data_IF_949919638070
#
_entry.id   IF_949919638070
#
_cell.length_a   1.000
_cell.length_b   1.000
_cell.length_c   1.000
_cell.angle_alpha   90.00
_cell.angle_beta   90.00
_cell.angle_gamma   90.00
#
_symmetry.space_group_name_H-M   'P 1'
#
loop_
_entity.id
_entity.type
_entity.pdbx_description
1 polymer ?
#
# COMPACT_ATOMS: atom_id res chain seq x y z
N UNK A 1 12.50 -4.26 -4.00
CA UNK A 1 11.59 -4.10 -3.15
C UNK A 1 12.56 -3.11 -1.75
N UNK A 2 11.89 -2.45 -0.94
CA UNK A 2 12.31 -1.84 0.39
C UNK A 2 12.70 -2.42 0.92
N UNK A 3 14.35 -2.23 1.18
CA UNK A 3 14.67 -3.34 2.38
C UNK A 3 14.56 -2.69 3.93
N UNK A 4 14.03 -1.42 3.63
CA UNK A 4 14.10 -1.45 5.45
C UNK A 4 12.61 -1.50 5.33
N UNK A 5 11.52 -2.74 4.75
CA UNK A 5 10.84 -2.80 5.54
C UNK A 5 10.00 -3.88 5.72
N UNK A 6 9.72 -3.65 6.99
CA UNK A 6 10.29 -5.38 7.71
C UNK A 6 9.12 -5.93 7.99
N UNK A 7 7.44 -5.48 7.56
CA UNK A 7 6.63 -6.07 7.81
C UNK A 7 5.99 -6.67 6.34
N UNK A 8 6.12 -7.90 6.24
CA UNK A 8 5.47 -8.82 5.24
C UNK A 8 3.83 -8.28 4.68
N UNK A 9 3.24 -7.99 5.63
CA UNK A 9 2.19 -6.90 4.64
C UNK A 9 2.19 -5.95 4.48
N UNK A 10 3.14 -4.74 4.97
CA UNK A 10 3.24 -3.99 3.96
C UNK A 10 3.59 -4.26 2.63
N UNK A 11 5.26 -5.23 2.78
CA UNK A 11 5.24 -5.36 1.01
C UNK A 11 4.64 -6.14 0.53
N UNK A 12 3.32 -6.75 1.06
CA UNK A 12 2.46 -7.47 -0.02
C UNK A 12 1.76 -6.33 -0.82
N UNK A 13 1.45 -5.07 -0.02
CA UNK A 13 0.17 -3.98 -0.06
C UNK A 13 1.43 -2.95 -1.30
N UNK A 14 2.61 -3.24 -0.83
CA UNK A 14 3.49 -1.73 -1.85
C UNK A 14 3.61 -3.11 -3.15
N UNK A 15 3.98 -4.10 -3.44
CA UNK A 15 3.98 -4.71 -4.19
C UNK A 15 2.92 -5.49 -5.03
N UNK A 16 1.55 -4.75 -4.38
CA UNK A 16 -0.10 -4.86 -5.23
C UNK A 16 0.14 -3.84 -5.68
N UNK A 17 0.77 -2.37 -5.36
CA UNK A 17 0.56 -1.16 -6.13
C UNK A 17 1.49 -1.16 -7.34
N UNK A 18 2.73 -1.47 -7.28
CA UNK A 18 3.64 -1.56 -7.49
C UNK A 18 3.25 -2.36 -9.09
N UNK A 19 3.18 -3.11 -8.80
CA UNK A 19 2.31 -3.88 -10.04
C UNK A 19 0.88 -3.64 -10.96
N UNK A 20 0.31 -2.79 -10.23
CA UNK A 20 -1.40 -2.92 -10.06
C UNK A 20 -1.12 -0.90 -10.87
N UNK A 21 -0.11 -0.28 -11.00
CA UNK A 21 0.27 1.02 -11.23
C UNK A 21 -0.55 1.64 -9.77
N UNK A 22 -1.26 1.28 -9.25
CA UNK A 22 -1.49 2.03 -8.25
C UNK A 22 -3.28 1.29 -7.66
N UNK A 23 -3.81 1.62 -6.74
CA UNK A 23 -5.22 1.11 -6.21
C UNK A 23 -5.98 1.74 -5.42
N UNK A 24 -7.37 1.79 -5.42
CA UNK A 24 -8.12 2.39 -3.89
C UNK A 24 -8.05 1.50 -2.34
N UNK A 25 -8.26 2.06 -1.32
CA UNK A 25 -8.61 1.16 0.11
C UNK A 25 -9.18 0.08 -0.21
N UNK A 26 -10.25 0.28 -1.38
CA UNK A 26 -11.83 -0.73 -1.37
C UNK A 26 -10.66 -2.25 -2.17
N UNK A 27 -10.24 -1.37 -2.91
CA UNK A 27 -9.66 -2.79 -3.88
C UNK A 27 -8.57 -3.10 -3.46
N UNK A 28 -7.44 -3.06 -2.34
CA UNK A 28 -6.81 -2.98 -1.37
C UNK A 28 -7.02 -4.35 -0.53
N UNK A 29 -8.24 -4.03 0.52
CA UNK A 29 -8.87 -4.32 1.25
C UNK A 29 -9.66 -6.19 0.48
N UNK A 30 -10.14 -5.51 -0.27
CA UNK A 30 -11.38 -7.04 -1.84
C UNK A 30 -9.84 -7.86 -1.73
N UNK A 31 -8.82 -7.58 -2.69
CA UNK A 31 -7.62 -8.03 -3.62
C UNK A 31 -6.81 -9.02 -2.49
N UNK A 32 -6.07 -8.32 -1.41
CA UNK A 32 -5.50 -8.67 -0.28
C UNK A 32 -6.62 -9.53 0.96
N UNK A 33 -7.37 -9.57 0.68
CA UNK A 33 -8.62 -9.99 1.62
C UNK A 33 -8.26 -9.29 3.43
N UNK A 34 -7.81 -7.76 3.26
CA UNK A 34 -6.96 -7.07 4.29
C UNK A 34 -8.26 -6.44 5.32
N UNK A 35 -8.37 -6.15 6.08
CA UNK A 35 -9.87 -5.37 7.05
C UNK A 35 -9.33 -3.62 6.40
N UNK A 36 -10.28 -3.53 6.16
CA UNK A 36 -10.04 -1.39 5.45
C UNK A 36 -9.26 -1.07 6.62
N UNK A 37 -9.23 -1.26 8.24
CA UNK A 37 -8.61 -0.13 8.93
C UNK A 37 -6.77 -1.00 8.72
N UNK A 38 -7.06 -2.44 8.60
CA UNK A 38 -5.94 -2.89 8.16
C UNK A 38 -4.98 -2.13 6.96
N UNK A 39 -5.44 -1.88 6.14
CA UNK A 39 -5.01 -1.46 4.84
C UNK A 39 -4.74 0.02 5.08
N UNK A 40 -5.37 0.96 5.75
CA UNK A 40 -5.72 1.93 6.48
C UNK A 40 -4.06 2.41 6.71
N UNK A 41 -3.97 1.55 8.30
CA UNK A 41 -2.65 1.56 8.79
C UNK A 41 -1.24 0.92 8.15
N UNK A 42 -1.68 0.22 7.34
CA UNK A 42 -0.23 -0.44 6.27
C UNK A 42 -0.14 0.93 5.19
N UNK A 43 -1.03 1.72 4.82
CA UNK A 43 -0.85 2.66 3.62
C UNK A 43 -0.20 4.18 4.71
N UNK A 44 -1.01 4.49 6.17
CA UNK A 44 -0.28 5.52 6.75
C UNK A 44 1.19 5.22 6.82
N UNK A 45 1.55 3.86 7.35
CA UNK A 45 3.31 3.33 7.80
C UNK A 45 3.51 3.36 6.35
N UNK A 46 3.71 3.26 5.12
CA UNK A 46 4.38 3.40 3.91
C UNK A 46 4.42 4.67 3.38
N UNK A 47 3.34 5.78 3.62
CA UNK A 47 3.35 6.91 2.98
C UNK A 47 3.88 7.90 3.62
N UNK A 48 4.29 7.54 5.12
CA UNK A 48 5.17 8.41 6.14
C UNK A 48 6.31 7.65 6.05
N UNK A 49 6.92 6.84 5.76
CA UNK A 49 8.22 6.17 4.98
C UNK A 49 8.75 6.77 3.93
N UNK A 50 7.87 7.01 3.02
CA UNK A 50 7.65 7.80 1.75
C UNK A 50 7.70 6.66 0.40
N UNK A 51 7.04 5.46 0.55
CA UNK A 51 7.15 4.36 -0.18
C UNK A 51 6.03 4.13 -1.11
N UNK A 52 5.07 5.13 -0.56
CA UNK A 52 3.42 5.36 -1.41
C UNK A 52 2.91 7.04 -1.04
N UNK A 53 2.38 7.17 -2.18
CA UNK A 53 1.76 8.60 -2.05
C UNK A 53 0.53 8.76 -2.71
N UNK A 54 -0.74 8.90 -2.15
CA UNK A 54 -2.03 9.07 -2.38
C UNK A 54 -1.75 10.38 -3.60
N UNK A 55 -3.17 9.77 -4.65
CA UNK A 55 -3.02 10.56 -5.36
C UNK A 55 -4.56 10.24 -5.73
N UNK A 56 -5.54 11.11 -6.04
CA UNK A 56 -6.64 11.29 -5.48
C UNK A 56 -7.61 10.28 -4.73
N UNK A 57 -8.37 9.53 -5.04
CA UNK A 57 -8.86 8.30 -4.07
C UNK A 57 -7.60 6.96 -4.60
N UNK A 58 -6.78 7.04 -4.89
CA UNK A 58 -5.69 6.06 -5.40
C UNK A 58 -4.50 6.22 -4.26
N UNK A 59 -3.96 4.96 -3.91
CA UNK A 59 -2.14 5.50 -3.31
C UNK A 59 -1.62 4.71 -4.42
N UNK A 60 -0.44 5.13 -5.04
CA UNK A 60 0.31 4.91 -6.22
C UNK A 60 2.23 4.66 -5.41
N UNK A 61 2.73 4.07 -5.76
CA UNK A 61 3.70 3.71 -5.07
C UNK A 61 5.19 4.74 -5.50
N UNK A 62 5.79 5.45 -4.81
CA UNK A 62 6.82 7.09 -5.20
C UNK A 62 8.20 6.08 -5.64
N UNK A 63 8.48 6.99 -6.80
CA UNK A 63 9.38 6.33 -7.92
C UNK A 63 10.56 7.29 -7.01
#
# INVERSE_FOLDING_TARGET
>A
MPDDLDSAQAKLVYLYLATTGGSTIEDLSRTLALKKITVLSLLNTLSSGGYVAQRDETYVVTG
#
